data_IF_473398751043
#
_entry.id   IF_473398751043
#
_cell.length_a   1.000
_cell.length_b   1.000
_cell.length_c   1.000
_cell.angle_alpha   90.00
_cell.angle_beta   90.00
_cell.angle_gamma   90.00
#
_symmetry.space_group_name_H-M   'P 1'
#
loop_
_entity.id
_entity.type
_entity.pdbx_description
1 polymer ?
#
# COMPACT_ATOMS: atom_id res chain seq x y z
N UNK A 1 -28.37 -26.80 -13.25
CA UNK A 1 -27.66 -25.69 -13.53
C UNK A 1 -27.76 -24.79 -12.31
N UNK A 2 -26.82 -24.48 -11.81
CA UNK A 2 -26.55 -23.32 -10.73
C UNK A 2 -26.38 -22.12 -11.40
N UNK A 3 -27.06 -21.16 -10.83
CA UNK A 3 -27.44 -19.77 -11.49
C UNK A 3 -25.84 -19.15 -11.24
N UNK A 4 -25.08 -19.30 -11.59
CA UNK A 4 -23.92 -18.35 -11.52
C UNK A 4 -23.72 -17.17 -10.73
N UNK A 5 -23.64 -16.65 -9.91
CA UNK A 5 -23.42 -15.05 -9.38
C UNK A 5 -23.08 -14.40 -10.49
N UNK A 6 -23.81 -13.22 -11.16
CA UNK A 6 -23.20 -12.97 -11.49
C UNK A 6 -22.19 -11.53 -10.79
N UNK A 7 -21.01 -11.25 -11.20
CA UNK A 7 -20.09 -10.60 -10.60
C UNK A 7 -20.12 -8.71 -10.72
N UNK A 8 -20.26 -8.22 -9.50
CA UNK A 8 -20.64 -6.95 -9.98
C UNK A 8 -19.60 -5.98 -10.02
N UNK A 9 -19.33 -4.72 -10.06
CA UNK A 9 -18.81 -3.62 -9.82
C UNK A 9 -18.33 -3.24 -8.55
N UNK A 10 -19.35 -3.81 -7.73
CA UNK A 10 -18.85 -3.87 -6.00
C UNK A 10 -17.79 -5.28 -5.71
N UNK A 11 -17.91 -6.08 -6.62
CA UNK A 11 -17.23 -7.25 -5.58
C UNK A 11 -15.66 -6.95 -6.39
N UNK A 12 -15.62 -6.57 -7.64
CA UNK A 12 -14.46 -5.61 -8.67
C UNK A 12 -13.70 -4.85 -7.79
N UNK A 13 -14.19 -3.61 -7.13
CA UNK A 13 -13.97 -3.01 -6.02
C UNK A 13 -13.32 -3.36 -4.80
N UNK A 14 -13.75 -4.27 -4.14
CA UNK A 14 -13.75 -5.04 -3.33
C UNK A 14 -12.07 -5.87 -3.15
N UNK A 15 -12.02 -6.64 -4.52
CA UNK A 15 -11.14 -7.63 -4.83
C UNK A 15 -9.75 -6.61 -5.18
N UNK A 16 -9.66 -5.41 -6.01
CA UNK A 16 -8.73 -4.12 -6.12
C UNK A 16 -8.39 -3.70 -4.52
N UNK A 17 -9.25 -3.42 -3.58
CA UNK A 17 -9.02 -3.20 -2.62
C UNK A 17 -8.23 -3.65 -1.45
N UNK A 18 -7.83 -5.24 -1.47
CA UNK A 18 -6.58 -5.92 -1.15
C UNK A 18 -5.52 -5.72 -1.80
N UNK A 19 -5.46 -5.19 -3.24
CA UNK A 19 -4.20 -4.95 -4.02
C UNK A 19 -3.41 -3.58 -3.16
N UNK A 20 -2.21 -3.85 -2.47
CA UNK A 20 -1.44 -2.93 -1.93
C UNK A 20 -0.41 -2.48 -2.75
N UNK A 21 -0.05 -0.65 -3.01
CA UNK A 21 1.54 -0.21 -3.33
C UNK A 21 2.13 -1.39 -2.48
N UNK A 22 3.47 -1.10 -2.98
CA UNK A 22 4.45 -2.43 -2.50
C UNK A 22 4.88 -1.39 -1.46
N UNK A 23 5.42 0.12 -1.76
CA UNK A 23 6.02 0.88 -1.19
C UNK A 23 5.19 1.66 -0.24
N UNK A 24 4.39 1.88 -0.78
CA UNK A 24 2.93 2.89 -0.03
C UNK A 24 2.22 2.05 1.18
N UNK A 25 2.48 0.90 1.54
CA UNK A 25 1.34 -0.30 1.79
C UNK A 25 -0.07 0.43 2.33
N UNK A 26 -0.81 0.92 1.64
CA UNK A 26 -1.77 1.00 1.15
C UNK A 26 -2.39 0.28 -0.41
N UNK A 27 -3.90 0.52 -0.08
CA UNK A 27 -4.57 0.00 -1.32
C UNK A 27 -4.68 0.86 -2.50
N UNK A 28 -4.29 0.25 -3.82
CA UNK A 28 -4.66 0.97 -4.89
C UNK A 28 -5.88 1.58 -5.41
N UNK A 29 -7.04 0.82 -4.63
CA UNK A 29 -8.39 1.88 -4.76
C UNK A 29 -8.21 2.92 -3.62
N UNK A 30 -7.85 2.82 -2.36
CA UNK A 30 -7.36 4.10 -1.65
C UNK A 30 -6.24 5.43 -2.44
N UNK A 31 -5.43 4.95 -2.69
CA UNK A 31 -4.60 5.79 -3.73
C UNK A 31 -4.96 6.82 -4.81
N UNK A 32 -5.91 5.68 -5.25
CA UNK A 32 -6.93 6.63 -6.59
C UNK A 32 -5.67 6.05 -7.61
N UNK A 33 -5.46 5.00 -8.02
CA UNK A 33 -4.80 4.47 -9.27
C UNK A 33 -5.46 3.51 -9.66
N UNK A 34 -6.38 3.03 -9.24
CA UNK A 34 -7.64 2.53 -10.11
C UNK A 34 -8.30 3.65 -11.09
N UNK A 35 -8.14 3.74 -12.23
CA UNK A 35 -8.65 4.93 -13.23
C UNK A 35 -10.35 4.55 -13.20
N UNK A 36 -10.70 3.37 -13.81
CA UNK A 36 -11.62 2.75 -13.99
C UNK A 36 -11.78 1.30 -14.04
N UNK A 37 -12.78 0.71 -13.80
CA UNK A 37 -13.17 -0.48 -13.84
C UNK A 37 -14.49 -0.85 -14.42
N UNK A 38 -14.97 -1.75 -15.48
CA UNK A 38 -16.09 -2.29 -16.03
C UNK A 38 -15.83 -3.41 -15.87
N UNK A 39 -16.79 -4.14 -15.50
CA UNK A 39 -17.58 -5.72 -15.73
C UNK A 39 -18.96 -6.37 -16.18
N UNK A 40 -18.54 -7.12 -17.26
CA UNK A 40 -20.08 -7.24 -18.00
C UNK A 40 -19.54 -8.70 -19.06
N UNK A 41 -20.43 -9.33 -19.12
CA UNK A 41 -20.00 -10.88 -19.92
C UNK A 41 -19.15 -11.61 -19.05
N UNK A 42 -19.03 -12.11 -17.93
CA UNK A 42 -17.71 -12.69 -17.47
C UNK A 42 -16.54 -12.29 -17.41
N UNK A 43 -16.42 -10.65 -18.38
CA UNK A 43 -14.81 -9.99 -18.19
C UNK A 43 -14.87 -8.71 -17.46
N UNK A 44 -13.89 -8.49 -16.73
CA UNK A 44 -13.41 -7.42 -16.37
C UNK A 44 -12.13 -6.50 -16.51
N UNK A 45 -12.77 -5.60 -16.99
CA UNK A 45 -11.65 -4.28 -17.42
C UNK A 45 -11.19 -3.53 -16.27
N UNK A 46 -9.81 -3.41 -16.44
CA UNK A 46 -9.58 -2.54 -15.18
C UNK A 46 -8.03 -1.43 -15.97
N UNK A 47 -8.54 -0.33 -15.65
CA UNK A 47 -7.59 0.64 -15.86
C UNK A 47 -6.62 1.65 -14.97
N UNK A 48 -5.42 1.03 -14.73
CA UNK A 48 -4.52 1.97 -13.73
C UNK A 48 -3.47 2.34 -14.45
N UNK A 49 -3.52 4.05 -13.24
CA UNK A 49 -2.77 5.06 -13.83
C UNK A 49 -1.85 5.60 -12.55
N UNK A 50 -0.84 6.07 -12.40
CA UNK A 50 0.53 6.13 -11.44
C UNK A 50 0.84 7.50 -11.33
N UNK A 51 1.03 8.10 -10.22
CA UNK A 51 1.62 9.60 -9.76
C UNK A 51 2.68 9.90 -11.24
N UNK A 52 3.58 9.39 -11.24
CA UNK A 52 4.08 9.79 -12.46
C UNK A 52 4.69 8.42 -13.81
N UNK A 53 4.88 8.95 -14.33
CA UNK A 53 5.95 7.90 -16.01
C UNK A 53 6.34 7.23 -16.02
N UNK A 54 7.57 7.56 -14.56
CA UNK A 54 8.66 6.73 -14.43
C UNK A 54 9.05 6.29 -13.17
N UNK A 55 7.31 5.67 -12.61
CA UNK A 55 7.02 4.78 -11.54
C UNK A 55 8.17 3.77 -11.39
N UNK A 56 8.89 3.29 -10.57
CA UNK A 56 9.56 1.55 -10.57
C UNK A 56 8.70 0.74 -11.55
N UNK A 57 9.33 0.27 -12.82
CA UNK A 57 8.64 -0.60 -13.61
C UNK A 57 8.37 -1.46 -12.55
N UNK A 58 8.81 -2.34 -11.41
CA UNK A 58 9.12 -3.79 -10.61
C UNK A 58 8.01 -3.76 -9.94
N UNK A 59 7.07 -1.97 -9.53
CA UNK A 59 6.50 -1.54 -8.85
C UNK A 59 5.37 -1.03 -9.62
N UNK A 60 5.11 -0.79 -10.41
CA UNK A 60 4.23 -0.86 -11.60
C UNK A 60 3.71 -2.44 -11.72
N UNK A 61 3.88 -3.20 -12.26
CA UNK A 61 4.39 -4.35 -13.03
C UNK A 61 3.72 -4.88 -11.61
N UNK A 62 4.31 -4.93 -10.09
CA UNK A 62 3.63 -5.75 -9.12
C UNK A 62 2.11 -5.30 -9.14
N UNK A 63 2.00 -4.22 -8.58
CA UNK A 63 0.37 -3.60 -8.78
C UNK A 63 -0.46 -4.21 -9.70
N UNK A 64 -0.24 -3.97 -10.73
CA UNK A 64 -0.64 -4.14 -12.25
C UNK A 64 -1.28 -5.95 -12.18
N UNK A 65 -0.21 -6.76 -11.95
CA UNK A 65 -0.10 -8.46 -11.80
C UNK A 65 -0.95 -8.92 -10.74
N UNK A 66 -0.95 -8.16 -9.61
CA UNK A 66 -1.29 -8.01 -8.11
C UNK A 66 -3.14 -8.13 -8.69
N UNK A 67 -2.95 -7.07 -9.42
CA UNK A 67 -4.86 -6.30 -9.31
C UNK A 67 -5.62 -7.37 -10.77
N UNK A 68 -4.55 -8.12 -11.85
CA UNK A 68 -5.24 -9.18 -12.79
C UNK A 68 -5.55 -10.28 -11.99
N UNK A 69 -4.24 -10.62 -10.85
CA UNK A 69 -4.50 -12.02 -9.62
C UNK A 69 -6.02 -11.53 -9.16
N UNK A 70 -5.86 -10.88 -8.41
CA UNK A 70 -7.16 -10.59 -7.42
C UNK A 70 -8.41 -10.60 -8.27
N UNK A 71 -8.16 -10.32 -9.66
CA UNK A 71 -9.66 -10.27 -10.22
C UNK A 71 -9.82 -11.55 -11.03
N UNK A 72 -9.12 -12.38 -11.08
CA UNK A 72 -8.93 -13.69 -11.64
C UNK A 72 -9.54 -14.67 -10.78
N UNK A 73 -9.36 -14.61 -9.61
CA UNK A 73 -10.07 -15.12 -8.16
C UNK A 73 -10.84 -15.15 -7.91
N UNK A 74 -11.84 -14.34 -8.46
CA UNK A 74 -13.42 -13.55 -8.59
C UNK A 74 -13.93 -14.58 -9.09
N UNK A 75 -15.06 -15.33 -8.54
CA UNK A 75 -15.73 -16.01 -9.11
C UNK A 75 -16.99 -15.59 -10.11
N UNK A 76 -17.17 -15.87 -11.35
CA UNK A 76 -17.54 -15.15 -12.22
C UNK A 76 -17.04 -14.91 -13.53
N UNK A 77 -16.12 -14.42 -12.82
CA UNK A 77 -15.15 -13.63 -13.59
C UNK A 77 -14.26 -14.85 -14.81
N UNK A 78 -14.50 -14.73 -16.23
CA UNK A 78 -13.67 -15.72 -16.87
C UNK A 78 -12.33 -14.95 -17.70
N UNK A 79 -12.78 -13.58 -18.22
CA UNK A 79 -11.44 -13.26 -18.69
C UNK A 79 -11.38 -11.81 -17.81
N UNK A 80 -9.71 -11.63 -17.30
CA UNK A 80 -9.56 -10.05 -16.87
C UNK A 80 -8.76 -9.18 -18.05
N UNK A 81 -8.70 -8.29 -18.14
CA UNK A 81 -8.06 -6.98 -18.73
C UNK A 81 -7.84 -5.99 -17.94
N UNK A 82 -6.12 -5.81 -17.37
CA UNK A 82 -5.39 -5.07 -16.95
C UNK A 82 -4.74 -4.21 -17.36
N UNK A 83 -4.92 -2.69 -17.87
CA UNK A 83 -4.32 -2.06 -18.18
C UNK A 83 -3.42 -1.07 -17.95
N UNK A 84 -1.89 -0.88 -17.80
CA UNK A 84 -1.44 0.35 -17.26
C UNK A 84 -1.36 1.67 -17.93
N UNK A 85 -2.10 3.01 -17.93
CA UNK A 85 -2.25 4.31 -19.03
C UNK A 85 -0.82 5.03 -18.22
N UNK A 86 -0.10 5.52 -19.43
CA UNK A 86 0.62 6.64 -19.29
C UNK A 86 2.12 6.21 -18.57
N UNK A 87 2.15 5.18 -18.01
CA UNK A 87 3.38 4.73 -17.66
C UNK A 87 4.67 4.85 -18.78
N UNK A 88 5.93 4.85 -18.72
CA UNK A 88 7.46 4.90 -19.87
C UNK A 88 6.54 3.47 -20.52
N UNK A 89 6.96 2.30 -19.64
CA UNK A 89 6.82 1.16 -20.08
C UNK A 89 5.34 0.34 -20.26
N UNK A 90 3.97 1.14 -20.61
CA UNK A 90 2.74 0.85 -20.32
C UNK A 90 2.67 -0.23 -21.33
N UNK A 91 3.50 0.30 -22.63
CA UNK A 91 3.38 -0.88 -23.72
C UNK A 91 3.45 -2.48 -23.18
N UNK A 92 4.69 -2.81 -23.00
CA UNK A 92 5.40 -3.69 -22.35
C UNK A 92 4.85 -4.83 -21.15
N UNK A 93 4.57 -3.70 -20.63
CA UNK A 93 3.59 -4.59 -19.05
C UNK A 93 2.21 -4.73 -19.71
N UNK A 94 1.54 -4.19 -20.20
CA UNK A 94 0.85 -4.61 -20.81
C UNK A 94 0.41 -6.17 -21.78
N UNK A 95 1.41 -5.75 -22.52
CA UNK A 95 1.56 -6.99 -23.14
C UNK A 95 2.08 -8.15 -22.87
N UNK A 96 3.08 -8.35 -21.49
CA UNK A 96 3.69 -9.10 -20.87
C UNK A 96 2.20 -9.81 -19.72
N UNK A 97 1.53 -8.82 -19.49
CA UNK A 97 0.13 -9.32 -18.47
C UNK A 97 -0.66 -9.77 -19.49
N UNK A 98 -0.97 -9.12 -20.66
CA UNK A 98 -1.92 -10.21 -21.77
C UNK A 98 -1.74 -11.40 -22.24
N UNK A 99 0.11 -11.74 -22.18
CA UNK A 99 0.84 -12.86 -22.57
C UNK A 99 0.62 -13.89 -21.00
N UNK A 100 0.06 -13.48 -19.77
CA UNK A 100 1.15 -14.19 -18.99
C UNK A 100 2.47 -14.50 -18.96
N UNK A 101 3.01 -13.60 -19.19
CA UNK A 101 4.50 -14.09 -19.30
C UNK A 101 5.47 -14.13 -17.66
N UNK A 102 4.60 -13.15 -17.12
CA UNK A 102 5.43 -13.26 -15.62
C UNK A 102 6.37 -12.05 -15.56
N UNK A 103 6.88 -11.37 -14.73
CA UNK A 103 7.67 -10.60 -14.75
C UNK A 103 9.17 -10.65 -15.49
N UNK A 104 9.98 -11.51 -15.35
CA UNK A 104 11.02 -12.24 -16.34
C UNK A 104 10.78 -11.95 -17.74
N UNK A 105 9.81 -12.84 -17.75
CA UNK A 105 9.18 -12.91 -19.65
C UNK A 105 9.17 -11.64 -19.89
N UNK A 106 8.32 -10.40 -19.56
CA UNK A 106 8.18 -9.35 -19.83
C UNK A 106 9.24 -8.22 -19.94
N UNK A 107 10.26 -8.57 -18.84
CA UNK A 107 11.41 -7.53 -19.00
C UNK A 107 12.55 -8.30 -19.51
N UNK A 108 12.50 -9.76 -19.35
CA UNK A 108 13.99 -10.13 -20.41
C UNK A 108 15.09 -10.14 -19.58
N UNK A 109 16.30 -9.45 -19.99
CA UNK A 109 17.67 -9.04 -19.92
C UNK A 109 17.78 -8.18 -18.69
N UNK A 110 16.20 -7.34 -18.57
CA UNK A 110 16.66 -6.02 -17.71
C UNK A 110 16.08 -6.59 -16.41
N UNK A 111 15.48 -8.16 -16.20
CA UNK A 111 14.49 -8.73 -14.98
C UNK A 111 15.98 -9.67 -14.61
N UNK A 112 16.92 -9.19 -13.47
CA UNK A 112 17.70 -10.19 -13.24
C UNK A 112 17.36 -11.27 -12.86
N UNK A 113 15.96 -10.86 -11.65
CA UNK A 113 15.62 -11.72 -10.39
C UNK A 113 14.27 -11.62 -11.14
N UNK A 114 13.37 -12.62 -10.12
CA UNK A 114 11.90 -12.56 -9.61
C UNK A 114 11.89 -11.28 -8.22
N UNK A 115 10.42 -10.47 -8.22
CA UNK A 115 9.90 -9.94 -7.57
C UNK A 115 9.79 -10.31 -5.94
N UNK A 116 10.20 -11.88 -5.93
CA UNK A 116 9.38 -12.15 -4.78
C UNK A 116 10.38 -11.65 -3.47
N UNK A 117 11.84 -11.63 -3.96
CA UNK A 117 12.58 -10.68 -3.36
C UNK A 117 11.98 -9.09 -2.70
N UNK A 118 11.78 -8.45 -3.54
CA UNK A 118 11.65 -7.52 -3.44
C UNK A 118 10.47 -7.46 -3.07
N UNK A 119 9.13 -8.15 -2.86
CA UNK A 119 8.16 -8.38 -1.91
C UNK A 119 8.72 -8.42 -0.38
N UNK A 120 9.31 -9.43 -0.48
CA UNK A 120 9.72 -9.54 0.63
C UNK A 120 10.37 -8.33 1.71
N UNK A 121 11.59 -7.62 0.97
CA UNK A 121 11.68 -6.41 1.60
C UNK A 121 10.62 -5.16 1.91
N UNK A 122 9.19 -5.61 0.98
CA UNK A 122 8.55 -4.48 1.50
C UNK A 122 7.42 -4.55 2.59
N UNK A 123 7.24 -6.04 2.55
CA UNK A 123 6.08 -6.54 3.58
C UNK A 123 6.70 -6.67 4.86
N UNK A 124 8.37 -6.68 5.04
CA UNK A 124 9.26 -6.50 6.39
C UNK A 124 8.97 -4.78 6.60
N UNK A 125 9.24 -3.58 5.59
CA UNK A 125 8.84 -2.48 6.09
C UNK A 125 7.36 -2.22 6.15
N UNK A 126 6.38 -2.88 6.04
CA UNK A 126 4.71 -2.94 6.52
C UNK A 126 5.07 -3.19 7.88
N UNK A 127 5.63 -4.61 7.94
CA UNK A 127 4.93 -4.85 9.40
C UNK A 127 5.67 -3.94 10.41
N UNK A 128 7.08 -3.27 10.35
CA UNK A 128 7.55 -2.54 10.85
C UNK A 128 7.02 -1.34 11.10
N UNK A 129 6.77 -0.94 10.16
CA UNK A 129 5.56 0.67 10.39
C UNK A 129 4.40 0.24 11.06
N UNK A 130 3.59 -0.95 10.35
CA UNK A 130 2.73 -1.21 11.60
C UNK A 130 2.45 -1.66 13.38
N UNK A 131 3.76 -2.17 13.55
CA UNK A 131 4.10 -2.14 14.70
C UNK A 131 4.51 -1.10 15.36
N UNK A 132 5.45 -0.18 14.82
CA UNK A 132 5.25 1.22 15.45
C UNK A 132 3.88 2.32 15.37
N UNK A 133 2.77 1.98 14.26
CA UNK A 133 2.09 2.49 14.79
C UNK A 133 1.01 2.03 16.21
N UNK A 134 0.64 0.64 16.24
CA UNK A 134 0.29 -0.16 17.31
C UNK A 134 1.40 0.64 18.66
N UNK A 135 2.11 0.63 18.46
CA UNK A 135 3.04 1.04 20.21
C UNK A 135 3.27 2.54 20.27
N UNK A 136 3.25 2.89 19.24
CA UNK A 136 2.66 4.55 19.73
C UNK A 136 1.27 5.10 19.73
N UNK A 137 0.52 4.38 19.68
CA UNK A 137 -0.97 4.31 20.04
C UNK A 137 -1.42 3.55 21.55
N UNK A 138 -0.52 2.63 21.95
CA UNK A 138 -0.26 2.25 23.37
C UNK A 138 0.56 3.11 24.06
N UNK A 139 1.25 3.63 23.82
CA UNK A 139 2.35 4.67 24.27
C UNK A 139 1.21 5.82 24.78
N UNK A 140 0.75 6.93 23.63
CA UNK A 140 -0.49 7.23 23.96
C UNK A 140 -1.35 7.12 25.28
N UNK A 141 -2.38 6.02 24.77
CA UNK A 141 -3.58 5.53 25.80
C UNK A 141 -3.06 5.40 27.05
N UNK A 142 -1.57 5.14 26.97
CA UNK A 142 0.00 4.65 28.50
C UNK A 142 0.34 5.38 29.25
N UNK A 143 0.32 6.37 29.55
CA UNK A 143 1.22 7.17 29.95
C UNK A 143 1.90 6.33 31.05
N UNK A 144 1.84 5.71 31.71
CA UNK A 144 2.52 4.96 32.67
C UNK A 144 4.05 3.95 31.87
N UNK A 145 3.60 3.90 30.47
CA UNK A 145 3.95 3.29 29.63
C UNK A 145 5.83 3.49 28.95
N UNK A 146 7.03 3.35 29.18
CA UNK A 146 8.14 3.82 28.94
C UNK A 146 8.53 3.33 27.38
N UNK A 147 9.11 4.33 26.97
CA UNK A 147 9.63 3.82 25.61
C UNK A 147 10.67 2.65 25.41
N UNK A 148 11.72 2.52 26.63
CA UNK A 148 12.33 1.28 26.47
C UNK A 148 11.64 -0.08 27.27
N UNK A 149 10.44 0.22 27.59
CA UNK A 149 9.69 -0.96 27.79
C UNK A 149 8.76 -1.57 26.47
N UNK A 150 8.62 -1.19 25.69
CA UNK A 150 7.78 -1.29 24.31
C UNK A 150 8.53 -2.79 24.37
N UNK A 151 9.77 -2.98 24.18
CA UNK A 151 10.27 -4.57 23.89
C UNK A 151 9.90 -5.79 24.84
N UNK A 152 8.94 -5.42 25.87
CA UNK A 152 7.97 -6.78 26.31
C UNK A 152 6.29 -6.39 26.07
N UNK A 153 6.24 -5.58 25.14
CA UNK A 153 4.39 -4.98 24.97
C UNK A 153 4.41 -6.36 23.86
N UNK A 154 3.13 -7.45 23.57
CA UNK A 154 2.62 -8.85 23.26
C UNK A 154 1.59 -8.18 22.55
N UNK A 155 1.22 -8.79 21.31
CA UNK A 155 0.07 -9.09 20.68
C UNK A 155 -1.11 -8.81 21.53
N UNK A 156 -1.37 -9.37 22.87
CA UNK A 156 -2.69 -9.26 23.34
C UNK A 156 -2.57 -8.08 24.55
N UNK A 157 -1.68 -7.19 24.83
CA UNK A 157 -1.56 -6.30 25.36
C UNK A 157 -2.26 -4.66 24.19
N UNK A 158 -2.24 -4.98 22.55
CA UNK A 158 -2.87 -3.97 22.11
C UNK A 158 -4.06 -3.53 22.18
N UNK A 159 -4.87 -2.43 22.67
CA UNK A 159 -5.78 -1.98 22.59
C UNK A 159 -6.68 -2.85 21.26
N UNK A 160 -7.61 -3.41 21.05
CA UNK A 160 -8.12 -4.05 19.64
C UNK A 160 -8.66 -2.48 18.77
N UNK A 161 -8.41 -2.56 17.63
CA UNK A 161 -8.73 -1.61 16.60
C UNK A 161 -7.86 -1.94 14.87
N UNK A 162 -8.25 -0.64 14.43
CA UNK A 162 -7.49 -0.53 13.27
C UNK A 162 -6.00 -1.17 13.00
N UNK A 163 -5.42 -0.30 13.87
CA UNK A 163 -3.86 -0.56 14.20
C UNK A 163 -3.42 -2.06 14.07
N UNK A 164 -4.22 -2.66 15.09
CA UNK A 164 -4.01 -3.87 15.82
C UNK A 164 -4.20 -5.27 14.46
N UNK A 165 -5.49 -4.82 14.28
CA UNK A 165 -5.69 -5.66 12.92
C UNK A 165 -4.76 -5.51 11.55
N UNK A 166 -4.11 -4.31 11.38
CA UNK A 166 -3.19 -4.19 10.04
C UNK A 166 -2.29 -5.04 10.48
N UNK A 167 -1.57 -4.63 11.36
CA UNK A 167 -0.51 -5.07 12.48
C UNK A 167 -0.49 -7.15 12.05
N UNK A 168 -1.63 -7.52 12.72
CA UNK A 168 -1.53 -8.57 12.71
C UNK A 168 -1.83 -9.28 11.33
N UNK A 169 -2.69 -8.84 10.07
CA UNK A 169 -3.01 -9.04 8.62
C UNK A 169 -1.46 -9.35 7.98
N UNK A 170 -0.70 -8.36 8.00
CA UNK A 170 1.22 -7.66 7.88
C UNK A 170 1.66 -9.11 8.72
N UNK A 171 1.81 -9.70 9.75
CA UNK A 171 2.14 -10.67 10.63
C UNK A 171 2.09 -11.89 10.26
N UNK A 172 0.81 -12.62 9.72
CA UNK A 172 0.46 -13.58 8.72
C UNK A 172 0.54 -13.45 7.35
N UNK A 173 1.26 -12.15 6.75
CA UNK A 173 1.63 -12.23 5.39
C UNK A 173 3.01 -12.77 5.21
N UNK A 174 3.69 -12.60 6.33
CA UNK A 174 5.11 -12.92 7.02
C UNK A 174 5.42 -14.06 7.52
N UNK A 175 4.42 -14.83 8.13
CA UNK A 175 4.37 -16.45 8.98
C UNK A 175 4.62 -16.18 10.06
N UNK A 176 4.28 -15.09 10.85
CA UNK A 176 5.04 -14.89 12.19
C UNK A 176 3.95 -15.03 13.10
N UNK A 177 4.05 -15.10 14.75
CA UNK A 177 3.30 -15.52 15.24
C UNK A 177 2.11 -14.53 15.66
N UNK A 178 0.73 -15.64 15.60
CA UNK A 178 -0.22 -14.40 15.61
C UNK A 178 -0.96 -14.56 17.35
N UNK A 179 -0.08 -15.53 17.89
CA UNK A 179 -0.51 -15.61 19.35
C UNK A 179 -0.13 -14.56 20.18
N UNK A 180 -1.39 -14.51 20.99
CA UNK A 180 -1.44 -13.03 22.46
C UNK A 180 -0.34 -12.94 22.88
N UNK A 181 0.55 -13.62 22.84
CA UNK A 181 1.83 -13.60 23.92
C UNK A 181 3.05 -12.98 22.84
N UNK A 182 2.56 -13.06 21.78
CA UNK A 182 3.94 -12.67 20.90
C UNK A 182 3.63 -11.70 21.05
N UNK A 183 5.61 -11.20 20.61
CA UNK A 183 6.25 -9.46 21.01
C UNK A 183 5.92 -8.87 19.38
N UNK A 184 5.07 -7.96 20.01
CA UNK A 184 5.11 -6.81 18.64
C UNK A 184 6.28 -6.45 18.35
N UNK A 185 6.99 -5.64 19.22
CA UNK A 185 8.65 -5.20 17.95
C UNK A 185 9.36 -6.51 18.55
N UNK A 186 9.76 -6.56 17.26
CA UNK A 186 10.52 -7.74 16.64
C UNK A 186 11.31 -7.59 15.52
N UNK A 187 12.09 -8.46 15.27
CA UNK A 187 13.29 -8.21 14.30
C UNK A 187 12.30 -9.24 12.65
N UNK A 188 13.15 -8.93 11.78
CA UNK A 188 12.58 -10.06 10.45
C UNK A 188 12.42 -11.22 10.63
N UNK A 189 12.73 -11.98 11.87
CA UNK A 189 13.01 -13.19 11.79
C UNK A 189 11.63 -13.56 13.12
N UNK A 190 11.35 -12.71 13.67
CA UNK A 190 10.22 -12.94 14.59
C UNK A 190 10.97 -12.21 15.85
N UNK A 191 12.21 -12.58 15.96
CA UNK A 191 12.77 -12.21 17.75
C UNK A 191 12.54 -10.75 18.20
N UNK A 192 12.77 -10.70 19.58
CA UNK A 192 12.36 -9.76 19.84
C UNK A 192 13.86 -8.99 20.49
N UNK A 193 14.28 -7.95 20.87
CA UNK A 193 15.73 -7.07 20.57
C UNK A 193 15.84 -7.20 22.06
N UNK A 194 17.33 -7.30 22.80
CA UNK A 194 17.75 -6.99 23.79
C UNK A 194 17.53 -5.60 24.52
N UNK A 195 17.47 -5.20 25.74
CA UNK A 195 16.92 -4.26 26.37
C UNK A 195 17.22 -3.22 26.45
N UNK A 196 19.04 -2.39 25.55
CA UNK A 196 19.42 -1.65 25.58
C UNK A 196 19.51 -1.68 23.92
N UNK A 197 18.95 -2.21 23.27
CA UNK A 197 18.11 -2.07 21.42
C UNK A 197 17.15 -1.82 21.54
N UNK A 198 16.15 -1.93 22.73
CA UNK A 198 14.97 -1.50 21.96
C UNK A 198 14.31 -0.23 21.27
N UNK A 199 14.96 0.83 22.25
CA UNK A 199 14.83 2.32 21.63
C UNK A 199 15.71 2.48 20.66
N UNK A 200 16.68 1.87 20.20
CA UNK A 200 16.98 2.10 18.87
C UNK A 200 16.35 1.21 17.58
N UNK A 201 15.56 0.22 17.88
CA UNK A 201 14.58 -0.71 16.90
C UNK A 201 13.22 0.32 16.73
N UNK A 202 12.86 0.39 18.13
CA UNK A 202 11.72 1.77 17.99
C UNK A 202 11.66 3.18 17.07
N UNK A 203 13.16 3.84 17.12
CA UNK A 203 13.62 5.25 16.38
C UNK A 203 13.79 4.36 14.94
N UNK A 204 14.16 3.39 14.95
CA UNK A 204 14.40 2.57 13.32
C UNK A 204 12.91 2.27 12.73
N UNK A 205 11.96 1.55 13.48
CA UNK A 205 10.40 1.48 13.37
C UNK A 205 9.72 2.53 12.57
N UNK A 206 9.71 3.94 13.88
CA UNK A 206 9.47 5.08 13.53
C UNK A 206 9.65 5.77 12.06
N UNK A 207 11.31 5.92 11.83
CA UNK A 207 11.88 6.39 10.60
C UNK A 207 11.01 5.38 9.26
N UNK A 208 10.80 4.17 9.02
CA UNK A 208 9.80 3.39 8.52
C UNK A 208 8.90 3.94 8.12
N UNK A 209 7.70 4.05 9.06
CA UNK A 209 6.62 4.48 9.05
C UNK A 209 6.80 6.20 8.57
N UNK A 210 7.37 6.67 9.09
CA UNK A 210 7.38 8.16 8.43
C UNK A 210 7.87 8.54 6.73
N UNK A 211 8.71 7.29 6.65
CA UNK A 211 8.59 7.22 5.06
C UNK A 211 7.87 6.58 4.35
N UNK A 212 7.50 5.74 4.54
CA UNK A 212 6.03 5.48 4.13
C UNK A 212 5.11 6.65 4.04
N UNK A 213 4.91 7.06 4.91
CA UNK A 213 3.35 7.74 5.06
C UNK A 213 3.91 9.22 4.23
N UNK A 214 5.00 9.51 4.38
CA UNK A 214 5.51 10.67 3.00
C UNK A 214 5.46 10.46 2.04
N UNK A 215 6.39 8.94 1.43
CA UNK A 215 6.05 9.04 0.38
C UNK A 215 4.22 8.74 -0.50
N UNK A 216 3.76 8.12 0.58
CA UNK A 216 2.09 8.31 0.04
C UNK A 216 1.30 9.57 -0.43
N UNK A 217 1.68 10.28 0.96
CA UNK A 217 1.79 12.03 0.83
C UNK A 217 2.01 12.58 -0.58
N UNK A 218 3.24 12.17 -1.01
CA UNK A 218 4.17 12.80 -2.03
C UNK A 218 3.12 12.04 -3.49
N UNK A 219 3.09 10.69 -3.43
CA UNK A 219 2.75 10.13 -4.98
C UNK A 219 1.24 10.46 -4.93
N UNK A 220 0.37 10.82 -3.89
CA UNK A 220 -0.88 11.34 -4.03
C UNK A 220 -1.55 12.50 -4.42
N UNK A 221 -0.28 13.85 -4.08
CA UNK A 221 -0.15 14.79 -4.18
C UNK A 221 0.18 15.19 -6.05
N UNK A 222 1.16 13.95 -6.33
CA UNK A 222 1.09 13.89 -7.83
C UNK A 222 0.77 13.55 -8.74
N UNK A 223 -0.38 12.59 -8.21
CA UNK A 223 -1.57 12.42 -9.26
C UNK A 223 -2.21 13.35 -9.31
N UNK A 224 -1.99 14.04 -8.41
CA UNK A 224 -3.47 14.85 -7.94
C UNK A 224 -3.09 16.24 -9.54
N UNK A 225 -1.69 16.34 -9.67
CA UNK A 225 -1.55 17.32 -10.62
C UNK A 225 -1.14 16.72 -12.19
N UNK A 226 -0.98 15.52 -11.47
CA UNK A 226 -0.86 14.96 -13.03
C UNK A 226 -2.32 14.87 -13.57
N UNK A 227 -3.17 14.19 -12.92
CA UNK A 227 -4.45 14.06 -13.50
C UNK A 227 -5.66 14.48 -12.84
N UNK A 228 -6.43 15.72 -13.62
CA UNK A 228 -7.33 16.33 -13.08
C UNK A 228 -8.49 15.56 -12.29
N UNK A 229 -9.20 16.21 -11.34
CA UNK A 229 -10.12 14.87 -10.52
C UNK A 229 -9.67 14.05 -10.00
N UNK A 230 -8.13 13.29 -9.83
CA UNK A 230 -8.20 12.31 -9.58
C UNK A 230 -8.10 12.35 -7.85
N UNK A 231 -8.11 13.32 -7.40
CA UNK A 231 -8.74 13.75 -5.72
C UNK A 231 -9.64 13.12 -5.51
N UNK A 232 -10.94 13.05 -5.57
CA UNK A 232 -12.18 12.35 -5.55
C UNK A 232 -11.83 10.85 -5.30
N UNK A 233 -10.88 10.36 -6.20
CA UNK A 233 -10.96 8.83 -6.05
C UNK A 233 -10.03 8.51 -4.93
N UNK A 234 -9.18 9.39 -4.60
CA UNK A 234 -8.48 9.10 -2.95
C UNK A 234 -9.27 8.93 -1.88
N UNK A 235 -8.99 7.89 -1.30
CA UNK A 235 -9.39 7.74 0.12
C UNK A 235 -8.97 8.48 1.39
N UNK A 236 -9.14 9.79 2.26
CA UNK A 236 -8.77 10.39 3.08
C UNK A 236 -7.63 9.24 4.13
N UNK A 237 -6.83 9.80 4.46
CA UNK A 237 -5.93 9.20 5.40
C UNK A 237 -6.10 9.79 6.93
N UNK A 238 -6.89 8.62 7.70
CA UNK A 238 -6.92 9.27 8.87
C UNK A 238 -5.84 9.09 9.65
N UNK A 239 -4.78 8.61 9.30
CA UNK A 239 -3.29 8.63 10.00
C UNK A 239 -2.16 9.61 9.21
N UNK A 240 -1.61 10.46 10.27
CA UNK A 240 -0.98 11.70 9.52
C UNK A 240 -1.43 12.20 8.58
N UNK A 241 -2.93 12.45 8.71
CA UNK A 241 -3.65 13.96 8.57
C UNK A 241 -3.02 15.25 8.62
N UNK A 242 -2.23 15.56 7.26
CA UNK A 242 -2.39 17.01 7.89
C UNK A 242 -3.48 17.76 7.88
N UNK A 243 -3.48 18.73 9.46
CA UNK A 243 -4.54 19.75 9.27
C UNK A 243 -4.66 20.64 8.09
N UNK A 244 -5.87 19.63 7.50
CA UNK A 244 -6.29 19.94 6.09
C UNK A 244 -6.48 21.39 5.41
N UNK A 245 -6.38 21.59 4.33
CA UNK A 245 -6.81 22.16 3.15
C UNK A 245 -7.76 23.91 3.47
N UNK A 246 -6.85 24.30 4.38
CA UNK A 246 -7.18 25.69 5.02
C UNK A 246 -6.30 26.84 4.75
N UNK A 247 -5.03 26.24 3.92
CA UNK A 247 -4.67 27.35 3.49
C UNK A 247 -4.93 27.84 2.23
N UNK A 248 -6.06 29.04 2.42
CA UNK A 248 -6.01 30.24 1.95
C UNK A 248 -4.51 30.28 1.66
N UNK A 249 -3.81 30.23 0.28
CA UNK A 249 -2.94 30.83 0.20
C UNK A 249 -2.89 32.26 0.41
N UNK A 250 -1.74 32.88 1.09
CA UNK A 250 -1.66 34.12 1.31
C UNK A 250 -1.86 34.77 0.02
N UNK A 251 -3.06 36.06 0.04
CA UNK A 251 -2.84 36.59 -1.55
C UNK A 251 -1.51 37.29 -1.82
N UNK A 252 -0.56 36.84 -2.24
CA UNK A 252 0.87 37.66 -3.16
C UNK A 252 -0.36 38.92 -3.86
N UNK A 253 -0.27 39.63 -3.51
CA UNK A 253 -0.99 40.89 -3.81
C UNK A 253 0.55 41.17 -4.72
N UNK A 254 1.32 41.27 -6.13
CA UNK A 254 2.09 41.70 -6.65
C UNK A 254 2.11 43.26 -7.23
N UNK A 255 2.43 43.74 -6.35
CA UNK A 255 2.37 45.30 -6.30
C UNK A 255 2.86 45.53 -8.19
N UNK A 256 2.22 45.68 -8.90
CA UNK A 256 3.00 46.53 -10.41
C UNK A 256 3.63 47.70 -10.05
N UNK A 257 4.67 47.76 -10.82
CA UNK A 257 5.45 48.67 -10.58
C UNK A 257 5.13 49.88 -11.59
N UNK A 258 4.80 51.08 -10.88
CA UNK A 258 4.32 52.26 -11.59
C UNK A 258 5.17 53.05 -12.26
N UNK A 259 4.59 52.84 -13.57
CA UNK A 259 5.34 53.74 -14.95
C UNK A 259 5.77 54.99 -14.43
#
# INVERSE_FOLDING_TARGET
MTKGCEVTLDDVRRALGTVLDPELDEPITDLGFVRSAEVGEGTAVVHLRLPTSFCSPSFAYLMASDAKDALDALDGVERVVVELDGHHDSALINAGLAADAGYVGTFGREAEESLEGLRSVFRRKAHTAASERSLAELLRAEPSLREGDVGRVRLGDLPPGRTTDALRRRREALGLSLDDDALVLVDHDGRGYAPDAVLMALRRARATRVSIDGNAHFCRGLLRTRYDGSGADQTPRLDGAEPGDHHHLIPLTVKEPTR
#
